data_IF_198625671545
#
_entry.id   IF_198625671545
#
_cell.length_a   1.000
_cell.length_b   1.000
_cell.length_c   1.000
_cell.angle_alpha   90.00
_cell.angle_beta   90.00
_cell.angle_gamma   90.00
#
_symmetry.space_group_name_H-M   'P 1'
#
loop_
_entity.id
_entity.type
_entity.pdbx_description
1 polymer ?
#
# COMPACT_ATOMS: atom_id res chain seq x y z
N UNK A 1 -21.82 8.32 -17.29
CA UNK A 1 -20.50 7.58 -16.93
C UNK A 1 -21.01 6.03 -16.46
N UNK A 2 -20.62 5.12 -16.68
CA UNK A 2 -20.64 4.22 -15.94
C UNK A 2 -19.48 3.63 -14.93
N UNK A 3 -19.02 3.42 -13.93
CA UNK A 3 -18.03 3.33 -13.19
C UNK A 3 -16.80 2.75 -13.50
N UNK A 4 -17.51 1.86 -14.48
CA UNK A 4 -16.06 1.29 -15.08
C UNK A 4 -15.68 2.35 -16.05
N UNK A 5 -16.41 3.05 -16.91
CA UNK A 5 -15.29 4.15 -17.85
C UNK A 5 -15.12 4.90 -17.11
N UNK A 6 -15.37 5.09 -15.88
CA UNK A 6 -14.46 6.45 -15.08
C UNK A 6 -13.27 6.18 -14.16
N UNK A 7 -13.09 4.39 -13.84
CA UNK A 7 -11.66 3.69 -13.84
C UNK A 7 -11.23 3.24 -14.85
N UNK A 8 -11.79 2.91 -16.14
CA UNK A 8 -10.79 3.10 -16.88
C UNK A 8 -10.10 4.54 -17.89
N UNK A 9 -10.68 5.74 -17.33
CA UNK A 9 -10.25 7.03 -17.77
C UNK A 9 -9.10 7.29 -16.94
N UNK A 10 -9.46 7.05 -15.19
CA UNK A 10 -8.36 7.44 -14.34
C UNK A 10 -7.22 6.49 -14.41
N UNK A 11 -7.10 5.49 -14.88
CA UNK A 11 -6.16 4.71 -15.00
C UNK A 11 -5.32 4.54 -16.08
N UNK A 12 -5.89 5.11 -17.41
CA UNK A 12 -5.09 5.41 -18.81
C UNK A 12 -4.98 6.82 -18.12
N UNK A 13 -5.16 7.56 -17.94
CA UNK A 13 -4.58 9.09 -17.35
C UNK A 13 -3.28 8.79 -16.34
N UNK A 14 -3.35 7.95 -15.55
CA UNK A 14 -2.34 7.32 -14.57
C UNK A 14 -1.07 6.75 -15.19
N UNK A 15 -1.54 5.96 -15.98
CA UNK A 15 -0.01 4.56 -16.70
C UNK A 15 0.37 6.22 -17.79
N UNK A 16 -0.68 7.12 -18.46
CA UNK A 16 0.19 8.14 -19.30
C UNK A 16 1.24 9.10 -18.49
N UNK A 17 0.41 9.33 -17.42
CA UNK A 17 0.98 10.78 -16.85
C UNK A 17 2.63 10.55 -16.00
N UNK A 18 2.99 9.04 -15.57
CA UNK A 18 3.64 8.30 -14.69
C UNK A 18 4.63 7.33 -16.08
N UNK A 19 4.60 8.20 -17.41
CA UNK A 19 5.49 7.74 -18.25
C UNK A 19 5.37 5.43 -18.49
N UNK A 20 3.82 4.71 -17.92
CA UNK A 20 4.22 3.61 -17.60
C UNK A 20 4.10 3.29 -19.04
N UNK A 21 3.03 3.90 -19.79
CA UNK A 21 3.02 3.29 -21.12
C UNK A 21 3.00 4.59 -22.30
N UNK A 22 3.93 5.83 -21.93
CA UNK A 22 3.77 6.31 -22.97
C UNK A 22 5.47 7.27 -22.99
N UNK A 23 6.16 7.77 -23.67
CA UNK A 23 7.56 8.62 -24.08
C UNK A 23 8.15 9.23 -22.76
N UNK A 24 7.27 9.62 -22.03
CA UNK A 24 7.44 10.38 -20.73
C UNK A 24 8.37 9.38 -20.14
N UNK A 25 9.60 10.29 -19.54
CA UNK A 25 10.58 9.52 -18.38
C UNK A 25 9.59 8.90 -17.46
N UNK A 26 9.66 7.45 -16.71
CA UNK A 26 8.97 6.90 -15.99
C UNK A 26 9.36 7.22 -14.89
N UNK A 27 8.17 7.45 -13.75
CA UNK A 27 7.74 8.02 -12.66
C UNK A 27 7.25 7.18 -11.89
N UNK A 28 8.14 6.37 -10.71
CA UNK A 28 7.55 5.33 -10.01
C UNK A 28 7.77 5.67 -8.68
N UNK A 29 6.43 5.43 -7.85
CA UNK A 29 6.18 5.74 -6.31
C UNK A 29 5.10 4.77 -5.99
N UNK A 30 5.97 3.88 -4.93
CA UNK A 30 5.57 2.55 -4.32
C UNK A 30 3.98 2.43 -4.04
N UNK A 31 3.98 3.13 -2.87
CA UNK A 31 2.84 3.42 -2.95
C UNK A 31 1.55 3.10 -3.83
N UNK A 32 1.56 4.22 -4.64
CA UNK A 32 0.63 4.29 -5.69
C UNK A 32 0.57 3.47 -6.84
N UNK A 33 1.77 2.62 -7.09
CA UNK A 33 2.28 1.51 -7.98
C UNK A 33 1.51 0.06 -7.66
N UNK A 34 1.59 0.27 -5.96
CA UNK A 34 0.77 -1.09 -5.41
C UNK A 34 -0.95 -1.08 -5.84
N UNK A 35 -1.20 -0.41 -5.64
CA UNK A 35 -2.31 0.38 -6.05
C UNK A 35 -3.05 0.36 -7.68
N UNK A 36 -2.58 0.75 -8.11
CA UNK A 36 -2.58 0.75 -9.96
C UNK A 36 -2.41 -0.79 -10.37
N UNK A 37 -1.42 -1.99 -9.81
CA UNK A 37 -1.17 -3.11 -10.04
C UNK A 37 -2.88 -3.86 -9.70
N UNK A 38 -2.98 -4.01 -8.65
CA UNK A 38 -4.50 -4.17 -8.48
C UNK A 38 -5.99 -3.25 -9.50
N UNK A 39 -5.44 -2.52 -9.74
CA UNK A 39 -6.38 -1.91 -10.29
C UNK A 39 -6.50 -2.56 -12.10
N UNK A 40 -5.35 -2.56 -12.62
CA UNK A 40 -5.28 -3.03 -14.03
C UNK A 40 -5.87 -4.46 -14.03
N UNK A 41 -5.34 -5.02 -12.91
CA UNK A 41 -5.73 -7.00 -12.80
C UNK A 41 -7.28 -6.64 -12.94
N UNK A 42 -8.21 -5.80 -12.03
CA UNK A 42 -9.30 -5.93 -12.06
C UNK A 42 -10.19 -5.26 -13.59
N UNK A 43 -9.27 -4.13 -13.74
CA UNK A 43 -9.67 -4.05 -15.05
C UNK A 43 -9.80 -4.97 -16.11
N UNK A 44 -8.76 -5.83 -16.54
CA UNK A 44 -8.40 -6.94 -17.16
C UNK A 44 -9.55 -7.62 -16.78
N UNK A 45 -9.64 -8.44 -15.25
CA UNK A 45 -11.07 -9.00 -15.09
C UNK A 45 -12.23 -9.19 -15.34
N UNK A 46 -12.58 -7.67 -15.73
CA UNK A 46 -14.13 -7.06 -15.62
C UNK A 46 -14.12 -6.73 -17.95
N UNK A 47 -13.07 -6.59 -18.21
CA UNK A 47 -13.40 -6.04 -19.56
C UNK A 47 -12.48 -6.85 -20.43
N UNK A 48 -12.09 -8.30 -20.35
CA UNK A 48 -10.98 -8.84 -21.13
C UNK A 48 -10.07 -8.57 -21.94
N UNK A 49 -9.80 -6.99 -21.92
CA UNK A 49 -8.78 -6.41 -22.29
C UNK A 49 -7.39 -6.55 -21.78
N UNK A 50 -6.40 -7.40 -22.83
CA UNK A 50 -5.07 -7.49 -22.64
C UNK A 50 -4.44 -6.78 -22.37
N UNK A 51 -4.45 -5.58 -22.86
CA UNK A 51 -3.72 -4.40 -22.15
C UNK A 51 -3.25 -4.07 -20.92
N UNK A 52 -4.44 -4.53 -20.37
CA UNK A 52 -4.08 -4.27 -18.80
C UNK A 52 -4.09 -5.19 -17.99
N UNK A 53 -3.38 -6.14 -18.66
CA UNK A 53 -3.06 -7.28 -17.94
C UNK A 53 -0.92 -7.35 -18.52
N UNK A 54 -1.36 -6.30 -19.55
CA UNK A 54 0.47 -6.07 -19.43
C UNK A 54 0.89 -5.00 -19.08
N UNK A 55 -0.15 -3.59 -18.76
CA UNK A 55 0.03 -3.01 -17.66
C UNK A 55 0.44 -3.05 -16.28
N UNK A 56 -0.16 -3.99 -15.84
CA UNK A 56 0.14 -4.60 -14.66
C UNK A 56 1.41 -5.16 -14.59
N UNK A 57 1.65 -6.20 -15.39
CA UNK A 57 2.98 -7.03 -15.12
C UNK A 57 4.17 -5.32 -15.78
N UNK A 58 3.88 -5.18 -16.72
CA UNK A 58 5.18 -3.60 -16.86
C UNK A 58 5.46 -2.95 -16.25
N UNK A 59 4.34 -2.88 -15.14
CA UNK A 59 4.10 -1.25 -13.98
C UNK A 59 5.28 -2.75 -12.50
N UNK A 60 4.88 -3.93 -12.80
CA UNK A 60 6.16 -4.39 -11.89
C UNK A 60 7.33 -4.77 -12.20
N UNK A 61 7.13 -4.84 -13.42
CA UNK A 61 9.04 -4.48 -13.85
C UNK A 61 9.50 -3.31 -14.06
N UNK A 62 9.00 -2.12 -14.18
CA UNK A 62 9.41 -0.95 -14.12
C UNK A 62 9.40 -0.75 -12.24
N UNK A 63 8.62 -1.03 -11.44
CA UNK A 63 8.92 -0.68 -10.32
C UNK A 63 10.35 -1.06 -9.58
N UNK A 64 10.56 -2.33 -10.12
CA UNK A 64 11.63 -3.62 -9.39
C UNK A 64 12.79 -2.55 -10.53
N UNK A 65 13.01 -2.49 -11.40
CA UNK A 65 14.16 -1.45 -12.31
C UNK A 65 14.19 -0.39 -11.79
N UNK A 66 13.71 0.33 -11.36
CA UNK A 66 13.88 1.85 -10.88
C UNK A 66 13.91 1.55 -9.34
N UNK A 67 12.72 1.32 -8.82
CA UNK A 67 13.05 1.65 -6.99
C UNK A 67 14.04 0.53 -6.55
N UNK A 68 13.94 -0.71 -7.47
CA UNK A 68 14.96 -2.00 -6.48
C UNK A 68 16.43 -1.46 -6.90
N UNK A 69 16.91 0.05 -7.43
CA UNK A 69 18.48 0.16 -7.83
C UNK A 69 18.33 1.30 -7.12
N UNK A 70 19.71 1.49 -6.87
CA UNK A 70 20.42 3.09 -6.25
C UNK A 70 19.72 4.17 -7.31
N UNK A 71 19.50 5.30 -6.64
CA UNK A 71 19.83 6.61 -7.39
C UNK A 71 20.59 6.82 -8.49
N UNK A 72 20.25 7.71 -9.24
CA UNK A 72 21.26 8.37 -10.55
C UNK A 72 21.84 9.36 -9.93
N UNK A 73 21.43 10.08 -8.78
CA UNK A 73 22.14 10.83 -7.98
C UNK A 73 22.89 10.32 -6.57
N UNK A 74 23.36 8.88 -6.98
CA UNK A 74 23.96 8.01 -5.73
C UNK A 74 25.19 8.04 -6.15
N UNK A 75 25.84 7.68 -5.34
CA UNK A 75 27.45 7.09 -5.96
C UNK A 75 27.41 5.57 -6.06
N UNK A 76 26.60 5.12 -4.92
CA UNK A 76 26.56 3.58 -5.36
C UNK A 76 25.80 3.59 -6.81
N UNK A 77 25.81 2.19 -7.24
CA UNK A 77 25.19 1.88 -9.05
C UNK A 77 24.88 0.41 -8.55
N UNK A 78 23.84 0.29 -9.48
CA UNK A 78 23.20 -1.42 -9.59
C UNK A 78 22.33 -1.80 -8.60
N UNK A 79 21.32 -2.92 -8.69
CA UNK A 79 20.52 -3.03 -7.91
C UNK A 79 20.90 -2.87 -6.21
N UNK A 80 19.84 -2.79 -5.54
CA UNK A 80 20.12 -2.33 -4.12
C UNK A 80 20.49 -3.73 -3.39
N UNK A 81 19.72 -5.28 -4.04
CA UNK A 81 20.13 -6.32 -3.30
C UNK A 81 21.08 -6.78 -4.03
N UNK A 82 22.01 -6.06 -5.20
CA UNK A 82 22.97 -6.83 -5.75
C UNK A 82 22.74 -8.10 -6.88
N UNK A 83 21.41 -8.33 -6.92
CA UNK A 83 20.89 -9.66 -7.74
C UNK A 83 19.59 -9.09 -7.94
N UNK A 84 19.67 -9.07 -9.67
CA UNK A 84 18.36 -8.69 -10.93
C UNK A 84 17.90 -9.62 -10.48
N UNK A 85 18.20 -10.79 -9.77
CA UNK A 85 16.34 -11.58 -9.52
C UNK A 85 15.90 -11.88 -8.63
N UNK A 86 16.39 -11.02 -7.82
CA UNK A 86 15.92 -10.61 -6.22
C UNK A 86 15.64 -9.15 -5.91
N UNK A 87 14.75 -8.33 -6.49
CA UNK A 87 15.05 -7.30 -6.78
C UNK A 87 14.64 -6.33 -5.79
N UNK A 88 13.68 -7.36 -5.13
CA UNK A 88 13.40 -6.55 -3.29
C UNK A 88 14.23 -7.28 -2.22
N UNK A 89 14.88 -8.02 -2.21
CA UNK A 89 15.88 -8.61 -0.91
C UNK A 89 16.24 -7.49 -0.39
N UNK A 90 16.59 -6.31 -0.43
CA UNK A 90 16.91 -5.13 0.05
C UNK A 90 16.15 -4.22 0.29
N UNK A 91 14.76 -4.51 -0.28
CA UNK A 91 13.54 -3.33 -0.14
C UNK A 91 13.61 -2.69 -1.26
N UNK A 92 12.48 -1.90 -1.45
CA UNK A 92 12.33 -1.13 -2.44
C UNK A 92 12.36 0.86 -2.22
N UNK A 93 13.36 1.38 -2.67
CA UNK A 93 12.62 2.64 -2.33
C UNK A 93 11.16 3.16 -2.83
N UNK A 94 11.63 4.45 -1.70
CA UNK A 94 9.92 5.16 -2.58
C UNK A 94 9.65 5.76 -3.58
N UNK A 95 10.92 6.28 -3.99
CA UNK A 95 10.67 7.23 -5.53
C UNK A 95 10.47 8.69 -5.18
N UNK A 96 10.71 9.09 -4.22
CA UNK A 96 10.66 10.46 -4.18
C UNK A 96 11.42 11.08 -4.76
N UNK A 97 11.63 12.40 -5.21
CA UNK A 97 12.47 13.25 -6.11
C UNK A 97 13.79 13.88 -5.06
N UNK A 98 13.72 13.83 -3.81
CA UNK A 98 15.15 14.16 -2.99
C UNK A 98 15.40 13.22 -2.53
N UNK A 99 16.71 13.24 -3.02
CA UNK A 99 17.87 11.95 -2.02
C UNK A 99 17.36 11.81 -0.36
N UNK A 100 17.74 10.38 0.46
CA UNK A 100 17.58 10.29 1.35
C UNK A 100 18.27 11.34 2.14
N UNK A 101 18.22 11.35 3.52
CA UNK A 101 19.27 12.30 4.33
C UNK A 101 20.49 11.77 4.80
N UNK A 102 21.17 12.13 4.61
CA UNK A 102 22.85 11.96 4.85
C UNK A 102 23.18 11.86 6.43
N UNK A 103 23.87 11.31 6.86
CA UNK A 103 24.31 10.49 7.95
C UNK A 103 24.65 11.80 9.20
N UNK A 104 25.30 13.09 8.53
CA UNK A 104 25.89 14.08 8.75
C UNK A 104 25.06 15.36 9.02
N UNK A 105 23.82 15.17 7.82
CA UNK A 105 22.85 16.21 7.85
C UNK A 105 21.64 16.09 9.09
N UNK A 106 21.26 17.43 9.97
CA UNK A 106 20.22 17.57 10.77
C UNK A 106 18.80 17.06 10.57
N UNK A 107 17.82 16.49 10.97
CA UNK A 107 16.76 15.92 10.97
C UNK A 107 16.00 17.00 10.19
N UNK A 108 15.23 17.48 9.10
CA UNK A 108 13.95 18.69 9.20
C UNK A 108 12.47 17.92 8.44
N UNK A 109 11.93 17.94 9.93
CA UNK A 109 10.63 17.17 9.46
C UNK A 109 10.05 17.53 8.95
N UNK A 110 9.83 18.71 7.90
CA UNK A 110 8.96 19.07 6.67
C UNK A 110 9.61 18.26 5.40
N UNK A 111 10.92 18.38 5.63
CA UNK A 111 11.82 17.72 4.62
C UNK A 111 11.87 16.39 4.35
N UNK A 112 11.86 15.45 5.18
CA UNK A 112 11.63 14.46 5.55
C UNK A 112 11.06 13.43 4.65
N UNK A 113 9.41 14.30 4.29
CA UNK A 113 8.28 14.16 3.79
C UNK A 113 8.37 13.69 1.94
N UNK A 114 10.03 14.77 1.65
CA UNK A 114 9.82 14.64 0.50
C UNK A 114 11.11 14.28 0.09
N UNK A 115 11.33 13.81 1.17
CA UNK A 115 12.70 12.66 0.78
C UNK A 115 12.98 11.13 0.59
N UNK A 116 13.64 10.38 -0.55
CA UNK A 116 13.61 9.25 -0.73
C UNK A 116 14.26 7.95 0.52
N UNK A 117 14.55 6.75 0.85
CA UNK A 117 14.36 6.18 1.72
C UNK A 117 13.71 4.98 1.57
N UNK A 118 13.39 4.40 2.47
CA UNK A 118 12.07 3.02 2.33
C UNK A 118 11.05 3.31 3.82
N UNK A 119 10.32 2.68 3.31
CA UNK A 119 9.21 3.18 4.49
C UNK A 119 8.29 1.73 4.74
N UNK A 120 8.21 1.12 5.36
CA UNK A 120 7.79 0.07 6.04
C UNK A 120 6.28 -0.24 5.20
N UNK A 121 5.11 0.91 5.52
CA UNK A 121 3.90 0.42 4.86
C UNK A 121 4.11 0.60 3.36
N UNK A 122 4.90 1.17 2.56
CA UNK A 122 5.07 1.23 1.48
C UNK A 122 5.47 -0.17 1.03
N UNK A 123 6.62 -0.82 1.52
CA UNK A 123 6.52 -2.35 1.20
C UNK A 123 5.71 -3.17 1.39
N UNK A 124 4.64 -3.24 2.41
CA UNK A 124 3.45 -3.98 2.86
C UNK A 124 2.39 -3.88 2.10
N UNK A 125 2.07 -2.54 1.28
CA UNK A 125 1.14 -2.52 0.00
C UNK A 125 1.40 -2.99 -1.08
N UNK A 126 2.88 -3.17 -0.99
CA UNK A 126 3.49 -3.60 -2.47
C UNK A 126 4.16 -5.16 -2.44
N UNK A 127 3.76 -6.09 -0.76
CA UNK A 127 3.78 -7.17 -1.27
C UNK A 127 2.37 -7.84 -1.33
N UNK A 128 1.35 -6.92 -1.44
CA UNK A 128 0.29 -7.00 -1.49
C UNK A 128 -0.21 -7.25 -2.83
N UNK A 129 0.46 -6.30 -3.67
CA UNK A 129 0.08 -6.10 -4.90
C UNK A 129 1.36 -7.13 -5.48
N UNK A 130 2.43 -7.77 -5.15
CA UNK A 130 3.05 -9.13 -5.68
C UNK A 130 2.07 -10.29 -5.33
N UNK A 131 1.74 -10.46 -3.96
CA UNK A 131 0.65 -12.11 -4.23
C UNK A 131 -0.53 -11.82 -5.36
N UNK A 132 -1.11 -10.36 -5.10
CA UNK A 132 -2.20 -9.68 -5.89
C UNK A 132 -2.20 -10.59 -7.59
N UNK A 133 -0.68 -10.09 -7.77
CA UNK A 133 -0.09 -10.74 -9.71
C UNK A 133 0.06 -11.92 -9.57
N UNK A 134 0.67 -12.22 -8.56
CA UNK A 134 1.24 -14.17 -8.22
C UNK A 134 -0.09 -14.77 -8.73
N UNK A 135 -1.02 -14.59 -8.10
CA UNK A 135 -2.46 -15.63 -7.83
C UNK A 135 -2.64 -14.93 -8.91
N UNK A 136 -2.99 -14.29 -9.99
CA UNK A 136 -3.20 -13.21 -11.09
C UNK A 136 -2.83 -14.48 -12.08
N UNK A 137 -1.59 -14.31 -12.35
CA UNK A 137 -0.60 -14.98 -13.20
C UNK A 137 -0.70 -16.60 -12.85
N UNK A 138 -0.74 -17.05 -12.44
CA UNK A 138 0.03 -18.79 -11.46
C UNK A 138 1.67 -18.74 -11.35
N UNK A 139 2.27 -17.42 -11.14
CA UNK A 139 3.10 -17.40 -10.80
C UNK A 139 4.01 -17.30 -9.81
N UNK A 140 5.01 -17.84 -9.03
CA UNK A 140 5.50 -18.38 -7.97
C UNK A 140 6.45 -16.99 -7.62
N UNK A 141 7.30 -16.73 -8.72
CA UNK A 141 8.51 -15.48 -8.71
C UNK A 141 7.69 -14.28 -8.00
N UNK A 142 6.98 -13.83 -8.00
CA UNK A 142 6.26 -12.51 -7.42
C UNK A 142 5.71 -12.94 -5.79
N UNK A 143 5.75 -14.19 -5.12
CA UNK A 143 5.52 -14.62 -4.04
C UNK A 143 6.75 -14.58 -3.68
N UNK A 144 7.94 -15.09 -3.75
CA UNK A 144 9.23 -15.01 -3.57
C UNK A 144 9.93 -13.61 -3.65
N UNK A 145 9.08 -13.11 -4.63
CA UNK A 145 9.75 -11.65 -4.22
C UNK A 145 9.19 -10.88 -3.26
N UNK A 146 7.82 -11.14 -3.24
CA UNK A 146 7.31 -10.74 -1.71
C UNK A 146 7.70 -11.27 -0.06
N UNK A 147 7.98 -12.31 -0.06
CA UNK A 147 8.35 -13.05 0.67
C UNK A 147 10.14 -12.28 1.18
N UNK A 148 10.92 -11.88 0.23
CA UNK A 148 11.99 -11.20 0.34
C UNK A 148 12.05 -9.96 0.88
N UNK A 149 10.65 -9.00 0.49
CA UNK A 149 10.28 -8.02 1.33
C UNK A 149 9.82 -8.22 2.62
N UNK A 150 9.23 -9.44 3.38
CA UNK A 150 9.15 -9.69 4.73
C UNK A 150 10.61 -9.69 5.40
N UNK A 151 11.46 -10.57 4.85
CA UNK A 151 12.98 -10.15 5.07
C UNK A 151 13.63 -9.04 5.42
N UNK A 152 13.42 -8.40 4.03
CA UNK A 152 13.77 -7.07 4.35
C UNK A 152 13.43 -5.94 5.40
N UNK A 153 11.93 -6.20 5.60
CA UNK A 153 11.23 -5.38 6.33
C UNK A 153 11.84 -5.42 8.01
N UNK A 154 12.27 -6.53 7.92
CA UNK A 154 12.89 -6.69 9.38
C UNK A 154 13.67 -6.12 10.21
N UNK A 155 14.69 -5.40 9.31
CA UNK A 155 15.13 -3.88 9.55
C UNK A 155 14.99 -3.17 9.77
N UNK A 156 13.09 -2.75 9.96
CA UNK A 156 12.55 -1.78 10.33
C UNK A 156 12.19 -1.75 12.15
N UNK A 157 12.75 -3.07 12.53
CA UNK A 157 12.53 -3.67 13.57
C UNK A 157 13.35 -3.39 14.64
N UNK A 158 13.36 -2.63 15.89
CA UNK A 158 14.66 -2.63 16.69
C UNK A 158 14.19 -2.50 18.07
N UNK A 159 14.01 -3.84 19.29
CA UNK A 159 13.76 -3.38 20.65
C UNK A 159 12.09 -3.47 20.97
N UNK A 160 11.71 -4.61 20.15
CA UNK A 160 10.04 -4.34 20.14
C UNK A 160 9.27 -2.74 19.91
N UNK A 161 9.93 -2.01 19.17
CA UNK A 161 9.88 -1.12 18.13
C UNK A 161 9.93 -1.55 16.94
N UNK A 162 9.53 -0.53 16.00
CA UNK A 162 9.87 -0.13 14.45
C UNK A 162 9.48 0.80 13.83
N UNK A 163 10.93 1.66 13.13
CA UNK A 163 10.71 2.52 12.39
C UNK A 163 9.88 2.91 11.43
N UNK A 164 9.30 4.18 11.51
CA UNK A 164 8.54 4.81 10.41
C UNK A 164 9.54 4.44 9.13
N UNK A 165 10.54 4.99 8.97
CA UNK A 165 11.26 5.41 7.81
C UNK A 165 12.88 5.19 8.01
N UNK A 166 13.24 4.18 6.96
CA UNK A 166 14.66 3.85 7.27
C UNK A 166 15.33 4.02 5.77
N UNK A 167 16.81 4.03 6.13
CA UNK A 167 17.38 4.62 4.50
C UNK A 167 17.34 3.60 3.66
N UNK A 168 17.13 3.58 2.21
CA UNK A 168 17.70 3.09 1.09
C UNK A 168 18.18 1.71 1.59
N UNK A 169 19.44 1.76 1.93
CA UNK A 169 20.07 0.53 2.57
C UNK A 169 19.77 -0.13 3.60
N UNK A 170 18.48 0.19 4.14
CA UNK A 170 18.19 -0.22 5.28
C UNK A 170 19.01 -0.36 6.83
N UNK A 171 20.29 0.66 6.78
CA UNK A 171 21.33 0.41 7.39
C UNK A 171 21.19 1.26 8.76
N UNK A 172 20.22 1.89 8.62
CA UNK A 172 19.60 3.52 10.20
C UNK A 172 17.95 3.68 9.66
N UNK A 173 17.91 4.19 10.45
CA UNK A 173 16.48 5.18 10.24
C UNK A 173 16.82 6.58 10.42
N UNK A 174 15.80 6.98 9.63
CA UNK A 174 15.93 8.26 8.77
C UNK A 174 14.87 8.98 9.86
N UNK A 175 13.68 8.54 10.18
CA UNK A 175 12.69 9.35 10.45
C UNK A 175 11.95 7.52 11.77
N UNK A 176 12.61 7.68 13.14
CA UNK A 176 12.55 7.41 14.40
C UNK A 176 11.35 7.04 15.59
N UNK A 177 10.28 8.02 14.92
CA UNK A 177 9.06 7.57 14.87
C UNK A 177 8.46 6.56 14.04
N UNK A 178 7.47 5.80 15.03
CA UNK A 178 6.45 4.56 14.38
C UNK A 178 5.78 5.19 14.17
N UNK A 179 5.17 4.30 12.72
CA UNK A 179 3.61 4.50 12.12
C UNK A 179 2.63 3.85 13.06
N UNK A 180 1.33 4.31 13.89
CA UNK A 180 0.76 4.05 14.93
C UNK A 180 -0.03 2.64 14.39
N UNK A 181 -0.39 2.24 13.24
CA UNK A 181 -1.02 0.91 12.55
C UNK A 181 0.19 0.15 12.06
N UNK A 182 1.44 0.54 11.74
CA UNK A 182 2.48 -0.10 10.80
C UNK A 182 2.60 -2.01 11.70
N UNK A 183 2.21 -1.75 12.49
CA UNK A 183 2.68 -3.58 13.20
C UNK A 183 1.56 -4.03 13.14
N UNK A 184 0.18 -3.84 12.74
CA UNK A 184 -0.85 -4.20 12.54
C UNK A 184 -0.93 -4.42 11.12
N UNK A 185 -0.68 -3.70 10.24
CA UNK A 185 -0.06 -3.46 8.87
C UNK A 185 0.91 -4.83 8.21
N UNK A 186 1.68 -4.63 9.14
CA UNK A 186 3.21 -5.98 9.20
C UNK A 186 2.14 -7.38 9.39
N UNK A 187 1.44 -7.11 10.94
CA UNK A 187 1.38 -9.07 11.27
C UNK A 187 0.28 -9.36 9.96
N UNK A 188 -0.78 -8.43 9.51
CA UNK A 188 -1.53 -8.61 8.25
C UNK A 188 -0.96 -9.38 7.46
N UNK A 189 -0.14 -8.46 6.54
CA UNK A 189 0.61 -8.42 5.26
C UNK A 189 1.61 -9.48 5.33
N UNK A 190 2.28 -9.77 6.33
CA UNK A 190 3.15 -11.00 6.47
C UNK A 190 2.07 -12.24 6.48
N UNK A 191 1.60 -12.81 7.36
CA UNK A 191 0.58 -13.72 7.15
C UNK A 191 0.01 -13.45 6.06
N UNK A 192 -0.36 -13.26 5.53
CA UNK A 192 -1.21 -12.98 3.95
C UNK A 192 -0.06 -13.47 3.06
N UNK A 193 1.82 -13.14 3.05
CA UNK A 193 2.65 -13.43 2.16
C UNK A 193 3.03 -14.79 2.86
N UNK A 194 2.93 -14.99 4.11
CA UNK A 194 3.54 -16.75 4.66
C UNK A 194 2.23 -17.45 4.24
N UNK A 195 1.10 -17.68 4.22
CA UNK A 195 -0.36 -18.18 3.61
C UNK A 195 0.14 -18.14 1.72
N UNK A 196 0.91 -17.69 1.39
CA UNK A 196 0.51 -17.52 -0.42
C UNK A 196 2.32 -18.58 -0.70
N UNK A 197 3.41 -18.54 0.47
CA UNK A 197 4.42 -18.95 -0.22
C UNK A 197 4.85 -20.14 0.22
N UNK A 198 5.81 -20.71 0.24
CA UNK A 198 6.77 -21.79 0.04
C UNK A 198 7.60 -21.69 1.39
N UNK A 199 7.88 -20.57 1.88
CA UNK A 199 8.97 -20.37 2.97
C UNK A 199 7.89 -19.96 4.15
N UNK A 200 8.91 -20.18 5.18
CA UNK A 200 8.38 -20.65 6.67
C UNK A 200 8.37 -19.08 7.00
N UNK A 201 7.42 -18.29 7.65
CA UNK A 201 7.73 -16.64 7.83
C UNK A 201 6.98 -16.25 9.03
N UNK A 202 6.51 -17.65 9.68
CA UNK A 202 6.24 -18.07 11.12
C UNK A 202 6.81 -17.05 12.63
N UNK A 203 7.99 -16.55 12.08
CA UNK A 203 8.74 -16.09 13.12
C UNK A 203 8.61 -14.55 12.66
N UNK A 204 8.78 -13.75 11.51
CA UNK A 204 8.49 -12.52 11.26
C UNK A 204 7.04 -12.08 11.87
N UNK A 205 5.81 -12.99 11.51
CA UNK A 205 4.60 -13.33 11.49
C UNK A 205 4.42 -12.59 13.15
N UNK A 206 4.64 -14.16 13.81
CA UNK A 206 5.01 -13.68 15.32
C UNK A 206 5.47 -12.77 16.06
N UNK A 207 6.63 -12.00 15.26
CA UNK A 207 7.40 -10.56 15.56
C UNK A 207 6.52 -9.11 16.13
N UNK A 208 5.62 -9.48 14.48
CA UNK A 208 4.57 -8.31 14.18
C UNK A 208 3.47 -8.72 14.65
N UNK A 209 3.09 -9.68 15.21
CA UNK A 209 1.60 -10.02 16.25
C UNK A 209 1.94 -9.20 17.51
N UNK A 210 2.94 -9.62 18.00
CA UNK A 210 3.59 -9.67 19.38
C UNK A 210 3.64 -7.52 19.58
N UNK A 211 3.54 -7.09 18.94
CA UNK A 211 3.87 -5.39 18.23
C UNK A 211 2.53 -4.98 18.23
N UNK A 212 1.70 -5.85 17.78
CA UNK A 212 0.42 -5.35 17.26
C UNK A 212 -0.40 -5.41 18.33
N UNK A 213 -0.21 -6.39 19.23
CA UNK A 213 -1.05 -6.90 20.50
C UNK A 213 -1.57 -5.64 21.21
N UNK A 214 -0.01 -4.78 21.70
CA UNK A 214 0.51 -4.05 22.55
C UNK A 214 0.05 -2.58 22.16
N UNK A 215 -0.71 -2.32 20.89
CA UNK A 215 -0.66 -1.18 20.22
C UNK A 215 -1.82 -0.43 20.97
N UNK A 216 -2.01 0.80 20.92
CA UNK A 216 -3.80 1.81 21.36
C UNK A 216 -4.04 2.04 19.59
N UNK A 217 -4.80 1.71 19.04
CA UNK A 217 -5.63 1.62 17.35
C UNK A 217 -6.31 2.84 17.51
N UNK A 218 -6.70 3.08 18.13
CA UNK A 218 -7.63 4.48 18.15
C UNK A 218 -7.22 5.81 16.91
N UNK A 219 -7.80 5.71 16.18
CA UNK A 219 -7.51 7.15 15.07
C UNK A 219 -8.73 7.49 14.88
N UNK A 220 -8.55 9.30 14.27
CA UNK A 220 -9.71 9.72 13.46
C UNK A 220 -9.36 10.05 12.70
N UNK A 221 -7.96 9.62 11.83
CA UNK A 221 -7.54 9.70 10.39
C UNK A 221 -8.30 8.64 9.60
N UNK A 222 -9.21 9.35 8.72
CA UNK A 222 -9.88 8.46 7.39
C UNK A 222 -8.75 7.47 7.10
N UNK A 223 -7.78 7.87 6.55
CA UNK A 223 -6.92 6.75 5.86
C UNK A 223 -6.43 5.57 6.85
N UNK A 224 -6.17 6.03 8.01
CA UNK A 224 -5.85 4.84 9.12
C UNK A 224 -6.76 3.71 9.55
N UNK A 225 -8.25 4.86 9.69
CA UNK A 225 -9.13 4.04 9.89
C UNK A 225 -9.59 2.81 8.56
N UNK A 226 -9.42 3.34 7.39
CA UNK A 226 -9.75 2.56 6.17
C UNK A 226 -8.40 1.21 5.93
N UNK A 227 -7.59 1.67 6.45
CA UNK A 227 -6.40 0.79 6.49
C UNK A 227 -6.84 -0.43 7.81
N UNK A 228 -7.38 0.18 9.00
CA UNK A 228 -7.81 -0.74 9.81
C UNK A 228 -8.82 -1.60 9.38
N UNK A 229 -9.58 -1.21 8.91
CA UNK A 229 -10.97 -1.88 8.20
C UNK A 229 -10.51 -2.76 7.08
N UNK A 230 -9.38 -2.63 6.32
CA UNK A 230 -9.23 -3.77 5.63
C UNK A 230 -8.38 -4.74 6.16
N UNK A 231 -7.36 -4.54 7.09
CA UNK A 231 -6.64 -5.14 7.82
C UNK A 231 -7.19 -6.34 8.39
N UNK A 232 -8.32 -6.06 9.12
CA UNK A 232 -9.45 -6.54 9.74
C UNK A 232 -10.48 -7.65 8.93
N UNK A 233 -10.59 -7.29 7.83
CA UNK A 233 -11.59 -8.12 6.75
C UNK A 233 -10.09 -9.30 5.94
N UNK A 234 -9.28 -8.85 5.99
CA UNK A 234 -8.10 -9.81 5.31
C UNK A 234 -7.82 -10.76 6.57
N UNK A 235 -7.73 -10.09 7.87
CA UNK A 235 -7.51 -11.15 9.35
C UNK A 235 -8.93 -12.24 9.26
N UNK A 236 -10.20 -11.46 8.99
CA UNK A 236 -11.21 -12.31 9.32
C UNK A 236 -11.27 -13.51 8.07
N UNK A 237 -10.48 -13.20 6.34
CA UNK A 237 -10.63 -14.07 5.28
C UNK A 237 -9.62 -15.12 6.40
N UNK A 238 -8.75 -14.77 6.68
CA UNK A 238 -7.39 -15.63 7.15
C UNK A 238 -7.66 -16.26 8.36
N UNK A 239 -8.76 -16.65 8.82
CA UNK A 239 -9.70 -17.37 9.98
C UNK A 239 -9.19 -16.87 11.57
N UNK A 240 -8.64 -15.52 11.48
CA UNK A 240 -8.01 -14.74 12.74
C UNK A 240 -9.26 -15.01 14.13
N UNK A 241 -8.67 -15.10 15.13
CA UNK A 241 -9.80 -14.68 16.19
C UNK A 241 -10.85 -13.91 16.19
N UNK A 242 -12.01 -14.16 16.16
CA UNK A 242 -12.96 -13.13 16.25
C UNK A 242 -12.91 -11.87 17.67
N UNK A 243 -12.08 -12.26 18.80
CA UNK A 243 -11.61 -10.93 19.32
C UNK A 243 -10.95 -10.07 19.48
N UNK A 244 -9.87 -10.58 18.15
CA UNK A 244 -9.06 -9.14 17.75
C UNK A 244 -9.31 -8.90 16.83
N UNK A 245 -10.64 -9.33 15.76
CA UNK A 245 -10.91 -8.53 14.69
C UNK A 245 -11.64 -7.49 14.93
N UNK A 246 -12.71 -8.06 16.63
CA UNK A 246 -13.45 -7.30 17.00
C UNK A 246 -13.28 -5.58 17.74
N UNK A 247 -11.46 -6.14 18.17
CA UNK A 247 -11.00 -5.24 19.08
C UNK A 247 -10.25 -4.00 17.98
N UNK A 248 -10.28 -4.08 17.07
CA UNK A 248 -9.94 -3.86 15.46
C UNK A 248 -11.25 -2.59 15.18
N UNK A 249 -12.53 -3.55 14.96
CA UNK A 249 -13.11 -2.64 14.75
C UNK A 249 -13.70 -1.72 15.88
N UNK A 250 -13.77 -1.95 17.27
CA UNK A 250 -14.26 -1.13 17.74
C UNK A 250 -13.20 0.30 18.21
N UNK A 251 -11.92 0.23 17.82
CA UNK A 251 -10.77 1.22 17.41
C UNK A 251 -11.59 1.85 16.06
N UNK A 252 -11.99 1.57 15.35
CA UNK A 252 -12.59 2.33 13.83
C UNK A 252 -13.59 2.93 14.61
N UNK A 253 -14.73 2.39 15.48
CA UNK A 253 -16.09 2.94 15.73
C UNK A 253 -15.69 4.41 16.45
N UNK A 254 -14.68 4.12 17.09
CA UNK A 254 -14.23 5.72 17.77
C UNK A 254 -13.93 6.34 17.12
N UNK A 255 -13.39 6.42 16.21
CA UNK A 255 -13.18 7.83 15.43
C UNK A 255 -14.29 7.76 14.72
N UNK A 256 -14.98 6.80 13.52
CA UNK A 256 -16.07 7.19 12.88
C UNK A 256 -16.93 7.70 12.82
N UNK A 257 -17.93 7.35 14.22
CA UNK A 257 -18.84 8.49 14.88
C UNK A 257 -18.31 10.10 14.87
N UNK A 258 -17.59 10.12 14.56
CA UNK A 258 -17.12 11.95 14.24
C UNK A 258 -17.00 12.04 13.04
N UNK A 259 -17.18 11.38 12.15
CA UNK A 259 -16.48 11.22 10.55
C UNK A 259 -17.45 12.17 10.31
N UNK A 260 -17.33 13.35 9.02
CA UNK A 260 -18.44 14.06 8.39
C UNK A 260 -17.93 14.10 7.02
N UNK A 261 -19.34 13.09 6.47
CA UNK A 261 -18.70 12.58 5.13
C UNK A 261 -19.21 13.76 3.97
N UNK A 262 -19.84 15.10 4.61
CA UNK A 262 -19.77 16.04 3.98
C UNK A 262 -18.94 17.34 4.10
N UNK A 263 -17.42 16.96 4.57
CA UNK A 263 -16.80 18.14 5.16
C UNK A 263 -15.77 17.02 4.09
N UNK A 264 -14.92 17.78 3.50
CA UNK A 264 -13.97 17.46 2.60
C UNK A 264 -12.64 17.70 2.86
N UNK A 265 -11.19 16.88 2.95
CA UNK A 265 -10.14 17.37 3.10
C UNK A 265 -8.91 17.01 1.72
N UNK A 266 -8.27 15.81 2.13
CA UNK A 266 -7.34 15.27 1.54
C UNK A 266 -8.26 13.81 0.94
N UNK A 267 -8.50 14.02 -0.45
CA UNK A 267 -9.10 12.75 -1.20
C UNK A 267 -8.42 11.45 -1.04
N UNK A 268 -7.23 11.58 -1.17
CA UNK A 268 -7.02 9.71 -0.76
C UNK A 268 -6.76 8.95 0.38
N UNK A 269 -7.13 9.93 1.73
CA UNK A 269 -7.21 9.69 2.65
C UNK A 269 -9.65 9.05 3.20
N UNK A 270 -9.82 9.82 2.44
CA UNK A 270 -11.25 9.98 2.26
C UNK A 270 -11.56 8.62 1.39
N UNK A 271 -11.10 8.00 0.59
CA UNK A 271 -10.71 6.88 -0.61
C UNK A 271 -9.95 5.77 0.25
N UNK A 272 -9.31 6.13 1.15
CA UNK A 272 -9.06 4.78 1.96
C UNK A 272 -9.92 4.46 2.84
N UNK A 273 -10.82 5.72 2.97
CA UNK A 273 -11.75 5.06 4.23
C UNK A 273 -12.79 4.32 3.58
N UNK A 274 -13.27 4.98 2.50
CA UNK A 274 -14.74 4.14 1.75
C UNK A 274 -14.40 2.79 1.31
N UNK A 275 -12.73 2.65 0.75
CA UNK A 275 -12.33 0.97 0.78
C UNK A 275 -12.69 0.51 1.98
N UNK A 276 -12.42 1.07 2.99
CA UNK A 276 -12.10 0.25 4.27
C UNK A 276 -13.65 -0.52 4.62
N UNK A 277 -14.49 0.70 4.46
CA UNK A 277 -16.20 0.59 5.01
C UNK A 277 -16.50 -0.51 3.35
N UNK A 278 -16.15 -0.41 2.33
CA UNK A 278 -16.44 -1.82 1.73
C UNK A 278 -15.96 -3.05 1.93
N UNK A 279 -14.94 -3.16 2.95
CA UNK A 279 -13.82 -4.37 3.33
C UNK A 279 -14.96 -4.77 4.86
N UNK A 280 -15.53 -3.71 5.35
CA UNK A 280 -16.36 -4.21 6.58
C UNK A 280 -17.88 -4.60 5.90
N UNK A 281 -18.54 -3.89 4.83
CA UNK A 281 -19.95 -4.39 4.50
C UNK A 281 -19.11 -5.82 4.16
N UNK A 282 -18.38 -6.53 3.54
CA UNK A 282 -18.06 -7.75 2.97
C UNK A 282 -18.02 -8.75 4.84
N UNK A 283 -17.43 -8.24 5.78
CA UNK A 283 -17.60 -8.90 7.22
C UNK A 283 -18.92 -8.49 7.78
N UNK A 284 -19.91 -7.84 7.44
CA UNK A 284 -21.69 -7.38 7.71
C UNK A 284 -20.94 -7.18 9.24
N UNK A 285 -20.12 -6.04 9.12
CA UNK A 285 -19.96 -5.11 10.35
C UNK A 285 -20.72 -3.79 9.99
N UNK A 286 -20.33 -2.96 10.99
CA UNK A 286 -20.52 -1.34 10.88
C UNK A 286 -21.55 -0.61 9.72
N UNK A 287 -22.71 -1.45 9.86
CA UNK A 287 -23.62 -1.19 9.05
C UNK A 287 -24.36 0.28 8.88
N UNK A 288 -24.19 0.77 10.10
CA UNK A 288 -24.52 2.19 9.90
C UNK A 288 -23.88 3.08 9.21
N UNK A 289 -23.04 3.05 9.18
CA UNK A 289 -22.07 3.65 8.00
C UNK A 289 -21.18 3.16 6.87
N UNK A 290 -22.13 2.45 6.28
CA UNK A 290 -22.25 2.06 4.66
C UNK A 290 -22.56 3.14 3.95
N UNK A 291 -23.04 4.22 3.90
CA UNK A 291 -23.48 5.03 3.26
C UNK A 291 -22.42 5.97 3.09
N UNK A 292 -21.23 6.12 4.18
CA UNK A 292 -20.04 7.14 3.95
C UNK A 292 -19.23 6.57 3.01
N UNK A 293 -19.01 5.65 2.49
CA UNK A 293 -18.59 5.01 1.22
C UNK A 293 -19.25 5.83 0.14
N UNK A 294 -20.01 5.74 0.05
CA UNK A 294 -20.90 6.06 -1.54
C UNK A 294 -20.86 7.56 -1.33
N UNK A 295 -20.94 8.13 -0.20
CA UNK A 295 -21.18 9.79 -0.38
C UNK A 295 -19.93 10.23 -0.53
N UNK A 296 -18.91 9.60 -0.54
CA UNK A 296 -17.00 9.60 -0.50
C UNK A 296 -16.93 9.71 -2.18
N UNK A 297 -17.35 8.81 -2.62
CA UNK A 297 -17.08 8.21 -3.76
C UNK A 297 -17.84 9.17 -4.74
N UNK A 298 -19.26 9.56 -5.11
CA UNK A 298 -19.98 10.38 -5.08
C UNK A 298 -19.43 11.87 -5.66
N UNK A 299 -18.79 12.18 -3.76
CA UNK A 299 -18.43 13.50 -4.25
C UNK A 299 -17.21 13.64 -5.17
N UNK A 300 -15.97 12.60 -4.56
CA UNK A 300 -14.76 12.44 -5.24
C UNK A 300 -14.85 12.58 -7.37
N UNK A 301 -15.66 11.68 -7.69
CA UNK A 301 -16.44 11.01 -9.28
C UNK A 301 -16.53 12.94 -9.76
N UNK A 302 -17.22 13.70 -8.80
CA UNK A 302 -17.42 14.78 -9.29
C UNK A 302 -16.88 16.10 -8.94
N UNK A 303 -15.61 15.55 -7.99
CA UNK A 303 -14.65 16.79 -7.88
C UNK A 303 -12.92 16.16 -8.21
N UNK A 304 -12.52 16.09 -9.21
CA UNK A 304 -11.39 15.82 -10.03
C UNK A 304 -10.33 16.62 -10.20
N UNK A 305 -10.39 18.20 -9.64
CA UNK A 305 -9.73 19.10 -10.03
C UNK A 305 -8.43 19.06 -8.98
N UNK A 306 -7.65 17.75 -8.93
CA UNK A 306 -6.60 18.12 -8.26
C UNK A 306 -5.29 18.86 -8.49
N UNK A 307 -4.96 19.74 -7.35
CA UNK A 307 -3.45 20.32 -7.76
C UNK A 307 -2.69 19.60 -7.18
N UNK A 308 -2.68 18.86 -6.29
CA UNK A 308 -1.93 17.96 -5.67
C UNK A 308 -2.27 16.52 -5.10
N UNK A 309 -1.42 15.87 -5.41
CA UNK A 309 -1.42 14.55 -5.21
C UNK A 309 -1.93 13.54 -6.45
N UNK A 310 -2.23 14.55 -7.62
CA UNK A 310 -3.45 13.64 -8.27
C UNK A 310 -3.13 12.14 -9.06
N UNK A 311 -2.30 11.37 -9.16
CA UNK A 311 -1.86 10.23 -9.13
C UNK A 311 -2.14 9.24 -7.85
N UNK A 312 -1.78 9.36 -6.84
CA UNK A 312 -2.33 9.20 -5.44
C UNK A 312 -4.38 8.86 -5.49
N UNK A 313 -4.78 10.26 -5.73
CA UNK A 313 -6.00 10.66 -6.30
C UNK A 313 -6.63 10.15 -6.99
N UNK A 314 -6.02 9.51 -8.32
CA UNK A 314 -6.59 8.92 -9.57
C UNK A 314 -6.65 7.35 -9.48
N UNK A 315 -5.51 6.63 -8.05
CA UNK A 315 -5.32 5.21 -8.40
C UNK A 315 -6.62 5.02 -7.00
N UNK A 316 -6.32 5.69 -6.03
CA UNK A 316 -7.34 5.53 -4.83
C UNK A 316 -8.91 5.38 -5.42
N UNK A 317 -8.98 6.72 -6.30
CA UNK A 317 -10.55 6.64 -6.76
C UNK A 317 -10.90 5.38 -7.30
N UNK A 318 -9.97 5.19 -8.39
CA UNK A 318 -10.39 3.90 -9.31
C UNK A 318 -10.53 2.55 -8.23
N UNK A 319 -9.77 2.19 -7.24
CA UNK A 319 -9.67 1.31 -5.92
C UNK A 319 -10.75 1.45 -5.45
N UNK A 320 -11.04 2.21 -5.02
CA UNK A 320 -12.76 2.70 -4.06
C UNK A 320 -13.83 2.67 -5.05
N UNK A 321 -13.99 2.48 -6.49
CA UNK A 321 -14.98 2.63 -7.00
C UNK A 321 -15.07 0.88 -7.76
N UNK A 322 -13.93 0.39 -7.74
CA UNK A 322 -13.85 -1.68 -7.63
C UNK A 322 -12.92 -2.17 -6.54
N UNK A 323 -13.10 -1.83 -5.33
CA UNK A 323 -11.68 -2.65 -4.23
C UNK A 323 -11.68 -3.90 -4.68
N UNK A 324 -12.88 -4.88 -5.44
CA UNK A 324 -12.82 -6.07 -5.64
C UNK A 324 -11.26 -6.68 -5.62
N UNK A 325 -10.17 -6.64 -6.54
CA UNK A 325 -8.87 -7.13 -6.78
C UNK A 325 -8.46 -6.39 -5.52
N UNK A 326 -8.15 -5.66 -4.95
CA UNK A 326 -7.53 -5.20 -3.87
C UNK A 326 -7.32 -5.69 -2.55
N UNK A 327 -9.13 -5.95 -2.39
CA UNK A 327 -9.74 -6.55 -1.13
C UNK A 327 -9.75 -7.77 -1.23
N UNK A 328 -9.89 -8.84 -2.22
CA UNK A 328 -10.12 -9.99 -2.31
C UNK A 328 -8.46 -10.63 -2.81
N UNK A 329 -7.16 -10.08 -2.24
CA UNK A 329 -5.78 -10.72 -2.50
C UNK A 329 -5.99 -11.70 -1.58
#
# INVERSE_FOLDING_TARGET
MSSLSIIEDLMREFAENTGLNSERDPKRYLWTDAFAVCNFIQLFKQTKNEKYKDLAIDLVDQVHSILGKHRDDDPREGWLSNNPKHPTKNGLRIGKDLPERKRDQPIDQQLEWERDGQYFHYLTKWMVALISIGNFLEEETYKIWASDLVQASMSFVHNERMFWKMSIDLSRPLVSSMGQHDPLDGYTVFRLVDMNTEEDLSEEVNVMFKMAKGLRLETEDPLGMGSMLIDAYRLYKMNEKKEFIDTIIEAVKYGIQYFNANIHSLAFRELGLAIGIDAAKRMNRLKKYWNISEKLNTYWVNHRRWEAHKDINQVMLATSLDPNQYLEV
#
